data_IF_572334669519
#
_entry.id   IF_572334669519
#
_cell.length_a   1.000
_cell.length_b   1.000
_cell.length_c   1.000
_cell.angle_alpha   90.00
_cell.angle_beta   90.00
_cell.angle_gamma   90.00
#
_symmetry.space_group_name_H-M   'P 1'
#
loop_
_entity.id
_entity.type
_entity.pdbx_description
1 polymer ?
#
# COMPACT_ATOMS: atom_id res chain seq x y z
N UNK A 1 8.46 0.97 -26.32
CA UNK A 1 8.16 -0.51 -25.93
C UNK A 1 8.18 -0.28 -24.43
N UNK A 2 7.32 -0.29 -23.30
CA UNK A 2 7.57 -0.70 -22.21
C UNK A 2 7.57 -1.92 -21.97
N UNK A 3 8.64 -2.71 -21.19
CA UNK A 3 9.01 -3.90 -21.52
C UNK A 3 7.75 -4.74 -19.84
N UNK A 4 7.63 -6.06 -20.11
CA UNK A 4 6.70 -6.78 -19.43
C UNK A 4 6.83 -6.61 -18.26
N UNK A 5 8.21 -6.14 -17.45
CA UNK A 5 8.16 -5.84 -15.82
C UNK A 5 7.65 -4.13 -15.51
N UNK A 6 7.31 -3.59 -16.26
CA UNK A 6 7.00 -1.89 -16.05
C UNK A 6 5.49 -2.18 -15.28
N UNK A 7 4.70 -2.46 -15.49
CA UNK A 7 3.43 -3.17 -14.68
C UNK A 7 3.86 -3.16 -13.38
N UNK A 8 4.96 -4.54 -12.90
CA UNK A 8 4.91 -4.52 -12.08
C UNK A 8 5.71 -3.71 -11.08
N UNK A 9 6.99 -2.92 -11.97
CA UNK A 9 7.41 -2.36 -10.91
C UNK A 9 6.63 -0.96 -10.57
N UNK A 10 5.68 -0.80 -11.27
CA UNK A 10 4.84 0.51 -11.22
C UNK A 10 3.92 0.21 -9.94
N UNK A 11 3.60 -0.81 -9.78
CA UNK A 11 2.42 -1.59 -8.86
C UNK A 11 3.81 -1.73 -7.47
N UNK A 12 4.69 -2.36 -7.35
CA UNK A 12 5.75 -1.89 -5.95
C UNK A 12 6.21 -0.74 -5.81
N UNK A 13 6.22 0.23 -6.86
CA UNK A 13 6.60 1.98 -6.13
C UNK A 13 5.05 2.08 -5.57
N UNK A 14 3.67 2.10 -6.06
CA UNK A 14 2.91 2.22 -5.42
C UNK A 14 2.63 1.88 -3.76
N UNK A 15 3.02 0.22 -3.69
CA UNK A 15 2.99 -0.41 -2.88
C UNK A 15 4.07 0.19 -1.70
N UNK A 16 4.86 0.65 -2.14
CA UNK A 16 6.12 1.41 -0.99
C UNK A 16 5.74 2.64 -0.62
N UNK A 17 4.94 3.38 -1.62
CA UNK A 17 4.27 4.57 -1.15
C UNK A 17 3.17 4.31 -0.15
N UNK A 18 2.28 3.45 -0.55
CA UNK A 18 1.05 3.12 0.72
C UNK A 18 1.56 2.68 1.78
N UNK A 19 3.08 1.84 2.31
CA UNK A 19 3.64 1.59 3.43
C UNK A 19 3.81 2.95 3.85
N UNK A 20 4.46 3.49 3.45
CA UNK A 20 5.16 4.86 3.78
C UNK A 20 3.94 5.70 4.34
N UNK A 21 2.55 6.00 3.98
CA UNK A 21 1.43 6.93 3.87
C UNK A 21 0.65 6.03 5.11
N UNK A 22 0.51 4.65 5.50
CA UNK A 22 0.43 3.70 6.57
C UNK A 22 1.04 4.27 7.75
N UNK A 23 2.17 4.32 7.53
CA UNK A 23 3.26 4.55 9.00
C UNK A 23 2.63 5.97 9.21
N UNK A 24 3.05 7.03 8.60
CA UNK A 24 2.53 7.93 8.78
C UNK A 24 0.96 8.49 9.89
N UNK A 25 -0.11 7.87 8.62
CA UNK A 25 -1.18 8.06 9.30
C UNK A 25 -1.32 6.91 10.79
N UNK A 26 -0.62 6.15 10.98
CA UNK A 26 -0.60 5.27 12.65
C UNK A 26 0.42 6.69 13.65
N UNK A 27 1.21 6.82 13.15
CA UNK A 27 1.65 8.26 14.05
C UNK A 27 0.95 9.10 14.25
N UNK A 28 -0.11 9.50 13.22
CA UNK A 28 -0.53 10.67 13.44
C UNK A 28 -1.98 10.07 14.06
N UNK A 29 -2.43 8.94 14.45
CA UNK A 29 -3.49 7.89 14.90
C UNK A 29 -2.81 8.64 16.36
N UNK A 30 -1.68 8.06 17.20
CA UNK A 30 -0.98 7.73 17.85
C UNK A 30 -1.19 9.42 18.41
N UNK A 31 -0.64 10.07 18.03
CA UNK A 31 -0.72 12.05 18.08
C UNK A 31 -1.64 12.44 18.43
N UNK A 32 -3.28 11.84 17.71
CA UNK A 32 -4.42 12.18 18.19
C UNK A 32 -5.52 11.95 18.89
N UNK A 33 -4.96 10.50 19.62
CA UNK A 33 -4.92 9.65 20.87
C UNK A 33 -4.45 10.23 22.11
N UNK A 34 -3.49 11.06 21.65
CA UNK A 34 -2.70 11.72 22.75
C UNK A 34 -2.84 12.95 22.94
N UNK A 35 -3.73 13.55 22.06
CA UNK A 35 -4.33 15.26 22.10
C UNK A 35 -5.84 15.01 22.42
N UNK A 36 -6.47 15.94 23.14
CA UNK A 36 -7.45 15.96 23.63
C UNK A 36 -8.28 16.37 22.58
N UNK A 37 -8.25 16.45 21.74
CA UNK A 37 -8.61 16.62 19.93
C UNK A 37 -9.39 15.89 19.86
N UNK A 38 -10.38 15.06 20.41
CA UNK A 38 -11.51 14.16 19.90
C UNK A 38 -11.33 13.85 18.21
N UNK A 39 -11.77 15.23 17.71
CA UNK A 39 -12.79 15.45 16.07
C UNK A 39 -11.96 14.78 15.08
N UNK A 40 -10.07 14.29 15.19
CA UNK A 40 -9.34 13.95 13.98
C UNK A 40 -9.17 12.35 13.87
N UNK A 41 -10.06 11.81 15.14
CA UNK A 41 -9.25 10.53 15.17
C UNK A 41 -10.05 9.22 14.53
N UNK A 42 -11.24 9.78 14.47
CA UNK A 42 -12.38 8.83 13.69
C UNK A 42 -11.64 8.78 12.02
N UNK A 43 -11.39 10.03 11.96
CA UNK A 43 -10.85 10.14 10.48
C UNK A 43 -9.51 9.43 10.05
N UNK A 44 -8.30 9.65 10.54
CA UNK A 44 -7.23 9.12 10.61
C UNK A 44 -7.96 7.48 10.69
N UNK A 45 -8.31 7.14 11.46
CA UNK A 45 -9.20 5.31 11.47
C UNK A 45 -9.13 4.83 10.57
N UNK A 46 -10.49 5.95 10.04
CA UNK A 46 -10.95 5.39 8.89
C UNK A 46 -9.98 5.15 7.84
N UNK A 47 -9.19 6.37 7.19
CA UNK A 47 -8.62 6.09 6.07
C UNK A 47 -6.99 5.44 6.29
N UNK A 48 -6.90 5.42 7.97
CA UNK A 48 -5.96 3.78 8.00
C UNK A 48 -6.38 2.60 7.73
N UNK A 49 -8.26 2.03 8.04
CA UNK A 49 -8.30 0.60 7.90
C UNK A 49 -8.16 1.06 6.10
N UNK A 50 -8.89 2.09 5.74
CA UNK A 50 -8.77 2.34 3.97
C UNK A 50 -7.26 1.72 3.30
N UNK A 51 -6.58 2.80 4.13
CA UNK A 51 -4.84 2.02 2.94
C UNK A 51 -4.44 0.99 3.40
N UNK A 52 -4.79 0.37 4.51
CA UNK A 52 -4.36 -0.98 4.74
C UNK A 52 -4.73 -2.04 3.77
N UNK A 53 -6.21 -1.70 3.69
CA UNK A 53 -6.98 -2.79 2.73
C UNK A 53 -6.50 -2.59 1.50
N UNK A 54 -6.38 -1.17 0.72
CA UNK A 54 -5.86 -0.93 -0.22
C UNK A 54 -4.62 -1.63 -0.55
N UNK A 55 -3.72 -1.68 0.62
CA UNK A 55 -2.41 -2.17 0.32
C UNK A 55 -2.06 -4.00 0.31
N UNK A 56 -3.43 -4.57 0.55
CA UNK A 56 -3.24 -5.65 1.29
C UNK A 56 -3.99 -6.31 -0.46
N UNK A 57 -4.81 -5.73 -0.72
CA UNK A 57 -5.35 -6.20 -2.26
C UNK A 57 -4.03 -6.02 -3.73
N UNK A 58 -3.18 -5.00 -2.96
CA UNK A 58 -2.30 -4.58 -3.85
C UNK A 58 -0.87 -5.68 -3.92
N UNK A 59 -0.67 -6.27 -2.67
CA UNK A 59 0.49 -7.38 -2.71
C UNK A 59 -0.32 -8.32 -2.87
N UNK A 60 -1.41 -8.56 -2.82
CA UNK A 60 -2.25 -10.19 -3.52
C UNK A 60 -2.12 -9.52 -5.04
N UNK A 61 -2.34 -8.66 -5.56
CA UNK A 61 -2.36 -8.26 -6.88
C UNK A 61 -0.74 -8.91 -7.55
N UNK A 62 0.17 -8.07 -7.11
CA UNK A 62 1.58 -8.23 -7.33
C UNK A 62 2.79 -9.92 -7.09
N UNK A 63 1.42 -10.48 -5.62
CA UNK A 63 2.19 -12.35 -5.96
C UNK A 63 1.32 -12.95 -6.71
N UNK A 64 0.10 -12.03 -7.71
CA UNK A 64 -0.42 -12.97 -8.70
C UNK A 64 0.22 -12.45 -10.09
N UNK A 65 0.76 -11.66 -9.69
CA UNK A 65 1.95 -11.01 -11.28
C UNK A 65 2.79 -12.25 -11.74
N UNK A 66 3.18 -12.69 -12.99
CA UNK A 66 3.73 -13.21 -13.27
C UNK A 66 5.41 -12.73 -13.49
N UNK A 67 6.21 -13.45 -12.57
CA UNK A 67 7.80 -12.91 -12.73
C UNK A 67 8.09 -13.49 -14.04
N UNK A 68 8.23 -12.34 -14.58
CA UNK A 68 8.55 -12.35 -16.67
C UNK A 68 10.47 -13.01 -16.42
N UNK A 69 9.91 -14.68 -16.52
CA UNK A 69 10.93 -15.79 -17.30
C UNK A 69 10.56 -16.84 -16.70
N UNK A 70 10.14 -17.56 -17.15
CA UNK A 70 10.36 -18.15 -19.01
C UNK A 70 8.93 -18.92 -19.11
N UNK A 71 8.39 -18.42 -20.47
CA UNK A 71 7.89 -19.18 -21.46
C UNK A 71 9.21 -19.84 -22.52
N UNK A 72 9.81 -21.07 -22.17
CA UNK A 72 10.52 -21.47 -22.65
C UNK A 72 11.32 -22.21 -22.23
N UNK A 73 11.30 -23.44 -21.76
CA UNK A 73 12.16 -24.94 -22.19
C UNK A 73 11.17 -26.21 -21.78
N UNK A 74 11.06 -27.03 -23.14
CA UNK A 74 10.65 -28.56 -23.49
C UNK A 74 9.61 -29.15 -22.87
#
# INVERSE_FOLDING_TARGET
MRGAGWIKGLREAEALQLRSEIVQLELDLIQAANSKAKWNLHEIAHELRRQKARLERLEECLAAMPTGKAASAA
#
